data_IF_486323521288
#
_entry.id   IF_486323521288
#
_cell.length_a   1.000
_cell.length_b   1.000
_cell.length_c   1.000
_cell.angle_alpha   90.00
_cell.angle_beta   90.00
_cell.angle_gamma   90.00
#
_symmetry.space_group_name_H-M   'P 1'
#
loop_
_entity.id
_entity.type
_entity.pdbx_description
1 polymer ?
#
# COMPACT_ATOMS: atom_id res chain seq x y z
N UNK A 1 6.67 9.16 -14.63
CA UNK A 1 6.25 10.28 -14.22
C UNK A 1 4.95 10.59 -12.50
N UNK A 2 3.63 9.58 -13.18
CA UNK A 2 2.99 9.63 -12.18
C UNK A 2 3.39 8.86 -10.84
N UNK A 3 4.65 8.07 -10.72
CA UNK A 3 5.10 7.19 -9.86
C UNK A 3 5.92 8.47 -8.63
N UNK A 4 6.44 9.63 -9.37
CA UNK A 4 7.09 10.66 -8.74
C UNK A 4 6.39 11.39 -7.82
N UNK A 5 5.05 11.73 -8.07
CA UNK A 5 4.39 12.17 -7.11
C UNK A 5 3.66 11.51 -5.21
N UNK A 6 3.88 10.06 -5.57
CA UNK A 6 4.18 9.30 -3.90
C UNK A 6 5.30 9.31 -2.92
N UNK A 7 6.07 9.37 -4.27
CA UNK A 7 8.30 9.40 -3.12
C UNK A 7 8.18 10.54 -2.70
N UNK A 8 7.89 12.01 -3.08
CA UNK A 8 7.97 12.80 -2.08
C UNK A 8 6.37 13.64 -1.15
N UNK A 9 5.55 12.80 -0.94
CA UNK A 9 4.51 13.03 -0.33
C UNK A 9 4.31 12.13 0.68
N UNK A 10 4.54 10.95 0.89
CA UNK A 10 4.99 9.84 1.54
C UNK A 10 5.51 10.17 3.00
N UNK A 11 6.85 11.22 2.81
CA UNK A 11 7.51 11.38 4.21
C UNK A 11 6.98 12.35 5.13
N UNK A 12 6.42 12.97 4.36
CA UNK A 12 6.04 14.59 4.46
C UNK A 12 4.90 14.71 5.79
N UNK A 13 3.94 13.83 4.74
CA UNK A 13 2.05 13.87 5.49
C UNK A 13 2.68 12.50 6.54
N UNK A 14 2.31 12.22 7.83
CA UNK A 14 1.85 11.42 8.71
C UNK A 14 0.67 10.64 8.12
N UNK A 15 0.30 9.77 6.86
CA UNK A 15 -0.69 9.46 5.60
C UNK A 15 -1.61 9.27 6.56
N UNK A 16 -2.69 9.98 6.50
CA UNK A 16 -3.74 8.91 7.74
C UNK A 16 -4.19 8.00 7.43
N UNK A 17 -4.70 6.31 8.40
CA UNK A 17 -5.05 5.56 8.06
C UNK A 17 -6.02 5.38 7.50
N UNK A 18 -7.48 6.58 6.99
CA UNK A 18 -7.81 6.52 6.20
C UNK A 18 -7.75 6.64 4.86
N UNK A 19 -6.50 7.23 4.66
CA UNK A 19 -6.12 7.13 3.17
C UNK A 19 -5.46 6.25 2.36
N UNK A 20 -4.78 5.47 3.46
CA UNK A 20 -4.01 4.34 3.11
C UNK A 20 -4.83 3.13 2.65
N UNK A 21 -6.57 2.70 3.55
CA UNK A 21 -7.09 2.20 2.92
C UNK A 21 -8.29 2.65 2.03
N UNK A 22 -8.14 4.03 1.39
CA UNK A 22 -8.88 4.05 0.19
C UNK A 22 -8.03 3.93 -0.81
N UNK A 23 -6.52 3.93 -1.04
CA UNK A 23 -5.70 3.52 -1.62
C UNK A 23 -5.59 1.79 -1.72
N UNK A 24 -5.74 1.39 -0.61
CA UNK A 24 -5.45 -0.71 -0.77
C UNK A 24 -7.07 -0.81 -1.31
N UNK A 25 -8.25 0.29 -1.20
CA UNK A 25 -9.26 -0.04 -1.48
C UNK A 25 -9.38 0.19 -3.19
N UNK A 26 -8.64 1.13 -3.70
CA UNK A 26 -8.44 1.42 -5.60
C UNK A 26 -7.80 0.07 -5.85
N UNK A 27 -6.92 -0.18 -4.92
CA UNK A 27 -5.81 -1.56 -5.91
C UNK A 27 -6.48 -2.59 -5.37
N UNK A 28 -6.90 -3.22 -4.65
CA UNK A 28 -8.16 -3.94 -4.45
C UNK A 28 -9.39 -3.99 -5.88
N UNK A 29 -9.70 -2.83 -6.05
CA UNK A 29 -10.36 -2.97 -6.97
C UNK A 29 -9.70 -3.51 -8.10
N UNK A 30 -8.30 -2.40 -8.69
CA UNK A 30 -7.97 -2.71 -9.82
C UNK A 30 -7.55 -4.44 -9.89
N UNK A 31 -7.01 -4.95 -8.97
CA UNK A 31 -6.67 -6.40 -8.94
C UNK A 31 -7.78 -7.80 -8.53
N UNK A 32 -8.86 -7.35 -8.48
CA UNK A 32 -10.27 -8.47 -8.35
C UNK A 32 -11.46 -8.21 -9.39
N UNK A 33 -11.10 -6.14 -9.79
CA UNK A 33 -12.02 -6.50 -11.09
C UNK A 33 -11.66 -5.20 -11.74
N UNK A 34 -11.83 -5.22 -13.15
CA UNK A 34 -11.26 -3.94 -14.32
C UNK A 34 -12.65 -3.33 -14.55
N UNK A 35 -14.23 -3.94 -14.23
CA UNK A 35 -15.38 -3.14 -14.35
C UNK A 35 -16.64 -4.03 -13.72
N UNK A 36 -16.73 -2.80 -13.17
CA UNK A 36 -18.70 -2.96 -12.05
C UNK A 36 -18.34 -3.71 -11.15
N UNK A 37 -18.89 -3.47 -9.57
CA UNK A 37 -20.05 -3.85 -8.78
C UNK A 37 -18.87 -5.13 -7.72
N UNK A 38 -18.34 -4.55 -6.26
CA UNK A 38 -18.05 -5.41 -5.91
C UNK A 38 -19.46 -6.43 -4.91
N UNK A 39 -19.53 -7.15 -5.70
CA UNK A 39 -20.21 -8.12 -4.87
C UNK A 39 -19.54 -8.96 -3.91
N UNK A 40 -19.57 -9.14 -2.94
CA UNK A 40 -18.70 -9.43 -2.04
C UNK A 40 -18.18 -10.82 -1.85
N UNK A 41 -18.39 -11.35 -2.71
CA UNK A 41 -17.85 -13.13 -3.34
C UNK A 41 -16.18 -13.09 -3.48
N UNK A 42 -15.82 -11.92 -4.69
CA UNK A 42 -15.16 -12.24 -5.40
C UNK A 42 -13.32 -12.22 -4.74
N UNK A 43 -13.07 -11.20 -3.78
CA UNK A 43 -11.86 -11.09 -3.04
C UNK A 43 -11.70 -12.13 -2.45
N UNK A 44 -11.11 -14.11 -3.01
CA UNK A 44 -10.19 -15.11 -2.51
C UNK A 44 -9.45 -14.87 -1.91
N UNK A 45 -9.03 -14.22 -1.87
CA UNK A 45 -7.42 -13.64 -1.33
C UNK A 45 -7.37 -12.89 -0.42
N UNK A 46 -6.53 -12.80 1.03
CA UNK A 46 -7.03 -12.25 2.18
C UNK A 46 -5.67 -10.59 1.43
N UNK A 47 -6.03 -9.33 2.18
CA UNK A 47 -4.98 -8.56 1.49
C UNK A 47 -3.67 -8.47 2.10
N UNK A 48 -3.84 -9.37 3.65
CA UNK A 48 -1.75 -9.24 4.16
C UNK A 48 -1.48 -9.95 3.08
N UNK A 49 -1.99 -11.75 2.81
CA UNK A 49 -0.92 -12.03 1.99
C UNK A 49 -1.07 -11.70 0.25
N UNK A 50 -1.78 -10.64 -0.18
CA UNK A 50 -1.51 -10.23 -1.39
C UNK A 50 -0.07 -9.32 -1.35
N UNK A 51 -0.04 -8.73 -0.07
CA UNK A 51 1.23 -7.80 0.12
C UNK A 51 2.21 -8.27 0.63
N UNK A 52 2.45 -10.18 1.03
CA UNK A 52 3.85 -11.24 1.44
C UNK A 52 4.71 -10.74 -0.30
N UNK A 53 5.73 -10.81 0.47
CA UNK A 53 6.92 -11.30 -1.09
C UNK A 53 6.34 -12.61 -1.93
N UNK A 54 6.72 -12.25 -2.91
CA UNK A 54 6.68 -13.43 -4.28
C UNK A 54 6.99 -14.70 -3.86
N UNK A 55 8.06 -14.88 -3.39
CA UNK A 55 8.59 -15.71 -2.40
C UNK A 55 7.79 -16.49 -1.24
N UNK A 56 6.94 -15.88 -0.98
CA UNK A 56 5.96 -16.24 0.17
C UNK A 56 4.66 -16.63 -0.33
N UNK A 57 4.50 -16.93 -1.36
CA UNK A 57 3.45 -16.62 -1.88
C UNK A 57 2.65 -15.86 -2.48
N UNK A 58 3.00 -14.44 -1.94
CA UNK A 58 2.02 -12.90 -2.38
C UNK A 58 2.18 -11.95 -3.79
N UNK A 59 2.09 -11.18 -3.95
CA UNK A 59 1.96 -10.48 -5.16
C UNK A 59 2.92 -9.32 -4.65
N UNK A 60 3.61 -9.40 -3.84
CA UNK A 60 4.75 -8.04 -3.53
C UNK A 60 4.08 -6.82 -3.61
N UNK A 61 2.74 -6.80 -3.55
CA UNK A 61 2.24 -5.56 -2.90
C UNK A 61 2.52 -4.42 -1.77
N UNK A 62 3.41 -3.25 -1.98
CA UNK A 62 3.71 -3.01 -0.23
C UNK A 62 2.82 -2.23 0.08
N UNK A 63 2.56 -3.44 1.51
CA UNK A 63 2.42 -2.71 2.47
C UNK A 63 2.84 -1.53 3.13
N UNK A 64 1.56 -0.02 2.53
CA UNK A 64 1.44 1.05 2.58
C UNK A 64 1.97 1.43 4.08
N UNK A 65 0.90 0.99 5.30
CA UNK A 65 1.33 1.29 6.77
C UNK A 65 2.63 0.68 7.46
N UNK A 66 3.39 -0.84 6.92
CA UNK A 66 4.51 -1.01 6.29
C UNK A 66 5.62 -0.31 6.42
N UNK A 67 5.53 0.61 4.85
CA UNK A 67 6.19 0.84 3.85
C UNK A 67 6.58 2.34 4.95
N UNK A 68 5.13 3.12 5.15
CA UNK A 68 5.18 4.83 5.33
C UNK A 68 5.95 4.49 7.23
N UNK A 69 5.93 3.25 7.99
CA UNK A 69 6.56 3.08 9.11
C UNK A 69 8.03 3.30 8.95
N UNK A 70 8.60 2.61 7.95
CA UNK A 70 10.27 2.12 7.31
C UNK A 70 10.47 3.76 6.79
N UNK A 71 9.92 4.24 6.25
CA UNK A 71 10.06 5.65 5.95
C UNK A 71 10.23 6.71 7.02
N UNK A 72 9.76 6.69 8.00
CA UNK A 72 9.36 7.66 8.52
C UNK A 72 10.87 7.50 9.86
N UNK A 73 10.72 5.73 10.31
CA UNK A 73 12.15 5.35 10.38
C UNK A 73 13.14 5.65 9.97
N UNK A 74 13.87 6.07 8.57
CA UNK A 74 14.54 5.90 8.19
C UNK A 74 15.04 7.58 7.45
N UNK A 75 14.04 8.46 7.86
CA UNK A 75 14.20 9.20 7.97
C UNK A 75 14.55 10.31 9.31
N UNK A 76 13.75 9.58 10.44
CA UNK A 76 14.53 9.86 11.31
C UNK A 76 15.89 9.39 11.95
N UNK A 77 16.05 8.23 11.41
CA UNK A 77 17.97 7.42 11.23
C UNK A 77 18.69 8.72 10.98
N UNK A 78 18.05 9.57 9.65
CA UNK A 78 18.65 10.23 8.96
C UNK A 78 19.08 11.64 9.70
N UNK A 79 18.55 11.75 10.26
CA UNK A 79 18.30 13.27 11.00
C UNK A 79 19.26 13.53 12.28
N UNK A 80 19.54 12.15 12.37
CA UNK A 80 20.10 12.25 13.83
C UNK A 80 21.94 12.13 13.82
N UNK A 81 22.50 12.68 12.62
CA UNK A 81 23.93 12.92 12.31
C UNK A 81 24.16 14.25 11.95
#
# INVERSE_FOLDING_TARGET
>A
VLSAMPTFTLPILRVPKKILREVDKCRRRFLWHQDDEITGASCKVNWPTVCAPTEQGGLGILDLQRFGRALHLRWLSTSGT
#
